data_IF_538738720552
#
_entry.id   IF_538738720552
#
_cell.length_a   1.000
_cell.length_b   1.000
_cell.length_c   1.000
_cell.angle_alpha   90.00
_cell.angle_beta   90.00
_cell.angle_gamma   90.00
#
_symmetry.space_group_name_H-M   'P 1'
#
loop_
_entity.id
_entity.type
_entity.pdbx_description
1 polymer ?
#
# COMPACT_ATOMS: atom_id res chain seq x y z
N UNK A 1 11.64 -6.10 32.31
CA UNK A 1 12.79 -5.29 32.31
C UNK A 1 14.19 -4.54 31.51
N UNK A 2 14.70 -5.66 31.97
CA UNK A 2 16.01 -5.83 31.10
C UNK A 2 15.86 -5.51 29.52
N UNK A 3 15.42 -6.12 28.94
CA UNK A 3 15.02 -6.26 27.52
C UNK A 3 13.97 -4.85 27.13
N UNK A 4 13.08 -4.52 27.64
CA UNK A 4 12.52 -2.90 27.38
C UNK A 4 13.81 -2.00 27.25
N UNK A 5 14.83 -2.06 28.25
CA UNK A 5 16.16 -1.17 28.48
C UNK A 5 16.57 -0.93 27.06
N UNK A 6 17.21 -2.27 27.08
CA UNK A 6 17.83 -2.90 26.21
C UNK A 6 17.59 -1.95 24.48
N UNK A 7 16.45 -2.39 24.29
CA UNK A 7 15.44 -1.72 23.12
C UNK A 7 15.53 -0.26 23.50
N UNK A 8 15.15 0.26 24.44
CA UNK A 8 15.57 1.86 24.44
C UNK A 8 16.85 2.41 23.99
N UNK A 9 17.70 1.69 24.83
CA UNK A 9 19.15 1.94 24.14
C UNK A 9 19.71 2.12 22.96
N UNK A 10 19.17 0.89 22.07
CA UNK A 10 19.58 -0.03 20.97
C UNK A 10 18.58 0.03 19.69
N UNK A 11 17.37 0.17 20.07
CA UNK A 11 16.40 -0.01 18.71
C UNK A 11 16.68 1.39 17.60
N UNK A 12 17.42 1.31 17.21
CA UNK A 12 17.56 2.92 15.83
C UNK A 12 16.43 1.77 14.76
N UNK A 13 16.49 0.99 14.54
CA UNK A 13 16.12 0.46 13.18
C UNK A 13 14.58 1.25 12.95
N UNK A 14 13.72 0.69 14.80
CA UNK A 14 11.91 1.03 15.45
C UNK A 14 12.00 2.93 14.89
N UNK A 15 13.23 3.55 15.33
CA UNK A 15 12.44 4.96 15.34
C UNK A 15 12.66 5.30 13.77
N UNK A 16 13.77 5.40 13.15
CA UNK A 16 13.88 5.37 11.70
C UNK A 16 12.56 4.87 11.20
N UNK A 17 12.16 3.31 10.86
CA UNK A 17 10.92 3.03 10.22
C UNK A 17 9.83 3.86 10.80
N UNK A 18 9.45 4.28 12.04
CA UNK A 18 8.81 5.36 12.64
C UNK A 18 8.42 6.17 11.87
N UNK A 19 9.52 7.29 11.86
CA UNK A 19 9.96 8.53 11.33
C UNK A 19 9.79 8.56 9.76
N UNK A 20 9.79 7.07 9.08
CA UNK A 20 9.76 7.36 8.10
C UNK A 20 7.86 6.70 7.44
N UNK A 21 7.30 6.17 8.13
CA UNK A 21 6.31 5.89 8.16
C UNK A 21 5.44 7.17 7.89
N UNK A 22 5.82 8.22 8.97
CA UNK A 22 5.22 9.18 9.44
C UNK A 22 5.08 10.44 7.93
N UNK A 23 6.67 10.14 7.51
CA UNK A 23 6.57 11.13 6.52
C UNK A 23 5.99 10.32 4.80
N UNK A 24 6.23 9.17 4.98
CA UNK A 24 5.11 8.30 3.77
C UNK A 24 3.64 9.13 4.01
N UNK A 25 3.27 9.37 5.36
CA UNK A 25 1.96 9.41 5.64
C UNK A 25 1.34 11.18 5.62
N UNK A 26 2.62 11.41 5.73
CA UNK A 26 2.66 12.91 5.12
C UNK A 26 2.15 13.42 3.90
N UNK A 27 3.26 12.60 2.94
CA UNK A 27 3.46 12.44 1.34
C UNK A 27 1.88 12.40 0.98
N UNK A 28 0.97 11.39 1.49
CA UNK A 28 -0.35 10.85 1.18
C UNK A 28 -1.25 11.45 0.94
N UNK A 29 -1.12 12.63 2.29
CA UNK A 29 -1.81 13.69 3.00
C UNK A 29 -2.16 15.01 2.06
N UNK A 30 -0.59 15.01 1.78
CA UNK A 30 -0.20 16.52 0.24
C UNK A 30 -1.14 15.87 -0.91
N UNK A 31 -1.44 14.59 -1.18
CA UNK A 31 -2.25 14.72 -2.76
C UNK A 31 -3.73 15.23 -2.75
N UNK A 32 -4.61 15.45 -1.55
CA UNK A 32 -5.87 16.15 -1.10
C UNK A 32 -5.77 17.27 -0.42
N UNK A 33 -4.62 17.84 -0.27
CA UNK A 33 -4.48 19.23 0.59
C UNK A 33 -3.30 20.09 0.32
N UNK A 34 -3.29 20.97 0.48
CA UNK A 34 -2.10 22.47 0.56
C UNK A 34 -1.01 21.75 0.84
N UNK A 35 0.24 21.41 0.37
CA UNK A 35 1.55 21.39 0.42
C UNK A 35 2.35 21.87 1.81
N UNK A 36 1.37 23.70 2.00
CA UNK A 36 1.84 24.07 2.81
C UNK A 36 1.15 24.08 4.41
N UNK A 37 0.33 23.25 4.45
CA UNK A 37 -0.30 22.90 5.78
C UNK A 37 0.42 21.89 6.38
N UNK A 38 0.75 20.53 5.92
CA UNK A 38 1.64 20.16 6.19
C UNK A 38 3.24 19.74 6.38
N UNK A 39 3.50 21.35 6.43
CA UNK A 39 5.13 21.65 6.47
C UNK A 39 5.66 21.54 7.84
N UNK A 40 4.89 22.14 9.01
CA UNK A 40 5.35 21.82 10.09
C UNK A 40 5.99 20.84 10.49
N UNK A 41 4.78 19.98 10.58
CA UNK A 41 5.43 17.94 10.68
C UNK A 41 6.04 17.69 9.80
N UNK A 42 6.27 18.00 8.55
CA UNK A 42 7.52 17.40 7.62
C UNK A 42 8.78 17.78 8.37
N UNK A 43 9.02 19.13 8.42
CA UNK A 43 10.23 19.81 8.90
C UNK A 43 10.62 18.79 10.31
N UNK A 44 9.77 18.53 11.18
CA UNK A 44 9.63 17.91 12.48
C UNK A 44 10.27 16.44 12.07
N UNK A 45 9.54 15.77 11.29
CA UNK A 45 10.15 14.77 10.90
C UNK A 45 11.34 14.65 10.36
N UNK A 46 11.77 15.38 9.22
CA UNK A 46 13.01 14.87 8.70
C UNK A 46 14.09 15.98 9.77
N UNK A 47 13.98 16.14 10.44
CA UNK A 47 14.80 17.07 11.12
C UNK A 47 15.26 15.71 12.62
N UNK A 48 14.17 15.41 13.10
CA UNK A 48 14.22 14.12 13.85
C UNK A 48 14.99 13.03 13.00
N UNK A 49 14.18 12.60 12.04
CA UNK A 49 14.91 11.78 11.30
C UNK A 49 16.68 11.91 10.80
N UNK A 50 16.86 13.32 10.90
CA UNK A 50 18.25 12.87 10.40
C UNK A 50 18.97 12.95 11.64
N UNK A 51 18.64 12.99 13.11
CA UNK A 51 19.83 12.98 14.30
C UNK A 51 19.53 11.20 14.33
N UNK A 52 18.86 10.30 14.04
CA UNK A 52 18.65 8.87 14.09
C UNK A 52 19.71 8.26 13.16
N UNK A 53 19.48 9.46 11.72
CA UNK A 53 20.18 8.76 11.07
C UNK A 53 22.12 8.84 10.87
N UNK A 54 22.32 9.71 11.90
CA UNK A 54 23.78 10.32 12.52
C UNK A 54 24.25 8.98 12.95
N UNK A 55 23.40 8.35 13.89
CA UNK A 55 23.58 6.93 14.55
C UNK A 55 23.79 5.80 13.75
N UNK A 56 23.14 5.76 11.79
CA UNK A 56 23.84 4.81 11.16
C UNK A 56 25.13 5.06 10.44
N UNK A 57 25.69 5.89 10.67
CA UNK A 57 27.23 6.38 10.19
C UNK A 57 28.26 6.08 11.11
N UNK A 58 29.30 5.44 11.03
CA UNK A 58 30.82 4.93 11.85
C UNK A 58 31.25 6.71 12.41
N UNK A 59 31.40 7.20 12.21
CA UNK A 59 31.98 8.75 12.33
C UNK A 59 31.60 8.68 13.90
N UNK A 60 30.44 8.80 15.08
CA UNK A 60 30.41 8.89 16.24
C UNK A 60 30.77 7.94 17.02
N UNK A 61 31.25 6.45 16.40
CA UNK A 61 31.82 5.24 16.68
C UNK A 61 32.98 5.18 16.88
N UNK A 62 34.02 6.08 15.88
CA UNK A 62 35.32 5.82 15.88
C UNK A 62 36.30 5.14 16.81
N UNK A 63 36.17 6.24 18.21
CA UNK A 63 36.36 6.21 19.36
C UNK A 63 36.23 4.95 19.80
N UNK A 64 35.70 4.03 19.89
CA UNK A 64 35.51 2.72 20.59
C UNK A 64 36.50 1.83 20.21
N UNK A 65 37.07 2.16 18.77
CA UNK A 65 38.18 1.25 17.85
C UNK A 65 39.31 0.69 19.45
N UNK A 66 39.26 1.44 20.09
CA UNK A 66 40.19 1.10 21.30
C UNK A 66 40.13 0.33 22.11
N UNK A 67 38.72 0.48 22.86
CA UNK A 67 37.96 -0.11 23.65
C UNK A 67 37.49 -1.47 22.93
N UNK A 68 37.03 -1.79 21.33
CA UNK A 68 37.49 -3.10 21.10
C UNK A 68 38.07 -4.24 21.11
N UNK A 69 39.54 -3.11 20.94
CA UNK A 69 40.83 -3.92 21.18
C UNK A 69 41.23 -4.43 22.45
N UNK A 70 40.77 -3.96 23.38
CA UNK A 70 41.15 -4.19 25.06
C UNK A 70 41.27 -5.82 25.19
N UNK A 71 42.33 -6.35 25.67
CA UNK A 71 42.47 -7.65 25.99
C UNK A 71 41.71 -8.23 26.60
N UNK A 72 41.17 -7.51 27.44
CA UNK A 72 39.65 -7.52 28.59
C UNK A 72 38.58 -7.25 28.44
N UNK A 73 38.39 -6.86 26.96
CA UNK A 73 36.76 -6.80 26.30
C UNK A 73 35.50 -7.48 26.91
N UNK A 74 34.88 -6.54 27.14
CA UNK A 74 33.44 -6.86 27.88
C UNK A 74 32.59 -6.53 26.83
N UNK A 75 31.46 -7.57 26.53
CA UNK A 75 30.93 -7.49 25.71
C UNK A 75 29.76 -6.00 26.16
N UNK A 76 29.13 -6.42 27.37
CA UNK A 76 28.61 -5.62 28.18
C UNK A 76 28.90 -3.92 28.03
N UNK A 77 30.09 -3.81 28.34
CA UNK A 77 30.96 -2.60 29.06
C UNK A 77 30.67 -1.94 27.26
N UNK A 78 30.81 -2.98 26.29
CA UNK A 78 30.63 -2.22 24.95
C UNK A 78 29.45 -1.93 24.08
N UNK A 79 28.39 -2.58 24.83
CA UNK A 79 27.39 -2.13 24.46
C UNK A 79 26.91 -1.06 25.21
N UNK A 80 26.99 -0.56 26.56
CA UNK A 80 26.77 0.43 27.43
C UNK A 80 27.42 1.67 26.80
N UNK A 81 28.60 1.26 26.59
CA UNK A 81 29.28 2.48 25.62
C UNK A 81 28.55 3.18 24.21
N UNK A 82 28.02 1.72 23.57
CA UNK A 82 27.41 2.37 22.06
C UNK A 82 26.16 3.08 22.57
N UNK A 83 25.48 2.23 23.45
CA UNK A 83 23.76 2.92 23.92
C UNK A 83 24.32 4.52 24.63
N UNK A 84 25.76 4.51 24.89
CA UNK A 84 25.91 6.14 25.63
C UNK A 84 26.12 6.93 24.60
N UNK A 85 26.90 6.22 23.38
CA UNK A 85 27.17 7.31 22.30
C UNK A 85 25.84 7.62 20.98
N UNK A 86 25.06 6.74 20.81
CA UNK A 86 23.70 6.64 20.37
C UNK A 86 22.69 7.69 21.04
N UNK A 87 22.83 7.54 22.41
CA UNK A 87 22.14 8.57 23.24
C UNK A 87 20.76 8.75 22.84
N UNK A 88 19.94 7.39 22.77
CA UNK A 88 19.19 7.53 22.11
C UNK A 88 17.86 8.06 22.79
N UNK A 89 17.58 8.05 24.27
CA UNK A 89 16.77 8.33 25.00
C UNK A 89 16.66 10.34 24.80
N UNK A 90 17.67 10.57 24.55
CA UNK A 90 17.79 12.44 24.49
C UNK A 90 17.05 12.55 23.20
N UNK A 91 17.77 12.05 22.23
CA UNK A 91 17.07 11.70 20.73
C UNK A 91 15.33 11.33 20.67
N UNK A 92 14.84 10.86 21.53
CA UNK A 92 13.26 10.20 21.56
C UNK A 92 12.65 11.73 22.18
N UNK A 93 13.46 11.97 23.66
CA UNK A 93 12.38 13.52 24.23
C UNK A 93 12.70 14.78 23.11
N UNK A 94 13.93 14.79 22.40
CA UNK A 94 13.87 16.30 21.43
C UNK A 94 12.60 16.01 20.03
N UNK A 95 13.08 14.01 19.97
CA UNK A 95 11.73 13.97 18.40
C UNK A 95 10.88 14.04 18.98
N UNK A 96 9.98 14.08 20.46
CA UNK A 96 8.35 13.78 20.72
C UNK A 96 8.21 15.63 21.10
N UNK A 97 9.03 16.28 21.62
CA UNK A 97 9.38 17.83 21.30
C UNK A 97 8.84 18.37 19.92
N UNK A 98 9.90 17.90 19.12
CA UNK A 98 9.58 18.79 17.60
C UNK A 98 8.02 18.20 17.02
N UNK A 99 7.93 16.62 16.94
CA UNK A 99 6.64 16.01 16.50
C UNK A 99 4.95 16.78 17.02
N UNK A 100 5.31 16.61 18.84
CA UNK A 100 4.10 17.36 19.73
C UNK A 100 3.87 19.24 19.00
N UNK A 101 4.97 19.60 19.06
CA UNK A 101 4.95 21.50 17.92
C UNK A 101 4.53 21.09 16.51
N UNK A 102 4.49 20.87 15.80
CA UNK A 102 4.75 20.40 14.41
C UNK A 102 2.85 19.78 14.29
N UNK A 103 2.84 18.68 15.13
CA UNK A 103 1.53 17.90 15.15
C UNK A 103 0.10 19.00 15.57
N UNK A 104 0.90 20.39 16.67
CA UNK A 104 0.03 20.98 17.19
C UNK A 104 -0.40 22.31 16.05
N UNK A 105 0.28 22.27 15.20
CA UNK A 105 0.01 23.18 14.37
C UNK A 105 -0.91 23.10 12.84
N UNK A 106 -1.11 21.18 12.87
CA UNK A 106 -1.89 20.88 11.46
C UNK A 106 -3.41 21.14 12.14
N UNK A 107 -4.17 21.44 11.28
CA UNK A 107 -5.68 21.13 11.13
C UNK A 107 -6.24 19.91 11.82
N UNK A 108 -7.27 19.91 12.62
CA UNK A 108 -7.62 18.40 12.80
C UNK A 108 -7.84 17.38 12.07
N UNK A 109 -7.86 17.57 10.92
CA UNK A 109 -8.39 16.36 9.81
C UNK A 109 -7.02 15.67 9.41
N UNK A 110 -6.29 16.94 9.67
CA UNK A 110 -4.71 16.36 9.07
C UNK A 110 -3.82 15.89 10.73
N UNK A 111 -3.99 16.16 11.62
CA UNK A 111 -3.38 16.11 12.95
C UNK A 111 -4.01 14.53 13.07
N UNK A 112 -5.05 14.13 12.95
CA UNK A 112 -5.70 12.91 13.11
C UNK A 112 -4.52 11.36 12.72
N UNK A 113 -5.04 11.67 11.59
CA UNK A 113 -4.10 10.77 10.31
C UNK A 113 -2.79 10.35 11.14
N UNK A 114 -2.10 12.12 11.24
CA UNK A 114 -0.82 11.66 11.60
C UNK A 114 -0.38 11.02 12.56
N UNK A 115 -1.30 11.73 13.61
CA UNK A 115 -1.06 10.94 15.48
C UNK A 115 -1.39 8.96 15.18
N UNK A 116 -2.32 9.53 14.54
CA UNK A 116 -3.06 7.64 14.44
C UNK A 116 -2.08 6.91 14.17
N UNK A 117 -0.79 7.45 13.10
CA UNK A 117 0.28 6.51 12.36
C UNK A 117 0.93 6.30 13.47
N UNK A 118 1.79 7.44 14.11
CA UNK A 118 2.55 7.59 15.09
C UNK A 118 2.15 6.54 16.45
N UNK A 119 0.78 6.94 16.86
CA UNK A 119 0.81 5.70 18.00
C UNK A 119 0.58 4.25 17.76
N UNK A 120 0.21 4.23 16.38
CA UNK A 120 -0.59 2.97 15.94
C UNK A 120 0.98 2.49 15.31
N UNK A 121 1.96 2.91 15.43
CA UNK A 121 3.32 2.56 14.55
C UNK A 121 3.15 1.23 14.90
N UNK A 122 3.21 0.80 16.26
CA UNK A 122 4.04 -0.31 16.57
C UNK A 122 3.59 -1.61 16.32
N UNK A 123 2.24 -1.87 15.93
CA UNK A 123 1.09 -2.79 15.65
C UNK A 123 1.48 -2.77 13.88
N UNK A 124 1.77 -1.80 13.64
CA UNK A 124 2.42 -2.01 12.41
C UNK A 124 3.75 -2.51 11.91
N UNK A 125 4.25 -2.02 12.64
CA UNK A 125 5.83 -2.71 12.49
C UNK A 125 5.97 -3.90 13.03
N UNK A 126 4.76 -4.61 13.99
CA UNK A 126 5.12 -6.05 14.50
C UNK A 126 4.12 -7.21 13.19
N UNK A 127 3.31 -6.13 12.22
CA UNK A 127 2.97 -7.21 11.25
C UNK A 127 3.89 -7.18 9.94
N UNK A 128 4.65 -6.41 9.64
CA UNK A 128 5.57 -5.92 8.77
C UNK A 128 6.89 -6.42 8.64
N UNK A 129 7.35 -6.30 9.55
CA UNK A 129 8.70 -6.32 9.98
C UNK A 129 9.68 -7.67 9.51
N UNK A 130 8.56 -9.04 10.22
CA UNK A 130 9.05 -10.37 9.52
C UNK A 130 9.19 -10.25 8.26
N UNK A 131 8.32 -9.52 7.39
CA UNK A 131 8.31 -9.15 5.63
C UNK A 131 9.21 -8.62 4.95
N UNK A 132 10.08 -7.93 6.12
CA UNK A 132 11.06 -6.87 5.38
C UNK A 132 12.55 -8.07 5.98
N UNK A 133 12.50 -8.72 6.52
CA UNK A 133 13.27 -9.38 6.33
C UNK A 133 13.59 -10.52 6.00
N UNK A 134 14.57 -10.21 4.80
CA UNK A 134 14.68 -11.24 3.67
C UNK A 134 15.69 -10.63 2.12
N UNK A 135 14.80 -9.42 1.65
CA UNK A 135 15.33 -8.65 0.34
C UNK A 135 15.89 -7.69 0.67
N UNK A 136 16.61 -7.13 1.93
CA UNK A 136 17.46 -6.06 1.94
C UNK A 136 16.70 -4.60 1.81
N UNK A 137 15.32 -4.69 2.16
CA UNK A 137 14.60 -3.35 1.72
C UNK A 137 14.26 -3.18 3.67
N UNK A 138 14.49 -1.83 3.59
CA UNK A 138 14.10 -1.33 4.53
C UNK A 138 12.75 -0.87 5.03
N UNK A 139 12.32 -0.89 3.78
CA UNK A 139 10.95 -0.16 3.90
C UNK A 139 9.89 -0.81 2.46
N UNK A 140 8.47 -1.20 3.34
CA UNK A 140 7.42 -1.21 1.82
C UNK A 140 6.98 0.18 1.25
N UNK A 141 7.37 -0.06 -0.14
CA UNK A 141 6.33 1.21 -0.73
C UNK A 141 4.87 0.63 -1.52
N UNK A 142 4.08 1.22 -1.02
CA UNK A 142 2.53 1.32 -1.29
C UNK A 142 2.43 1.44 -2.97
N UNK A 143 1.73 -0.15 -3.13
CA UNK A 143 2.17 0.02 -4.74
C UNK A 143 0.47 0.04 -4.87
N UNK A 144 0.06 0.42 -5.90
CA UNK A 144 -1.85 0.76 -6.11
C UNK A 144 -1.99 -0.75 -6.45
N UNK A 145 -3.45 -1.69 -6.37
CA UNK A 145 -3.62 -2.91 -7.15
C UNK A 145 -4.49 -2.73 -7.29
N UNK A 146 -4.64 -3.06 -8.61
CA UNK A 146 -6.14 -2.70 -9.35
C UNK A 146 -6.76 -4.65 -9.24
N UNK A 147 -7.47 -4.66 -9.15
CA UNK A 147 -8.12 -6.06 -9.36
C UNK A 147 -8.90 -6.18 -10.69
N UNK A 148 -8.63 -7.69 -11.39
CA UNK A 148 -9.46 -7.54 -12.30
C UNK A 148 -10.20 -8.86 -12.04
N UNK A 149 -11.60 -8.75 -11.52
CA UNK A 149 -11.83 -10.27 -10.83
C UNK A 149 -13.88 -9.62 -11.71
N UNK A 150 -14.65 -11.21 -11.97
CA UNK A 150 -15.99 -10.90 -12.32
C UNK A 150 -16.33 -10.24 -11.19
N UNK A 151 -16.11 -10.63 -10.02
CA UNK A 151 -17.11 -10.12 -8.74
C UNK A 151 -16.96 -8.93 -8.41
N UNK A 152 -16.14 -8.27 -9.35
CA UNK A 152 -15.61 -6.28 -9.20
C UNK A 152 -16.40 -6.43 -10.65
N UNK A 153 -16.89 -6.98 -11.66
CA UNK A 153 -17.22 -6.67 -12.89
C UNK A 153 -19.06 -6.67 -13.29
N UNK A 154 -19.55 -5.48 -12.70
CA UNK A 154 -20.94 -5.82 -12.33
C UNK A 154 -22.03 -4.85 -13.23
N UNK A 155 -21.21 -4.73 -14.57
CA UNK A 155 -22.04 -3.77 -15.30
C UNK A 155 -22.86 -4.37 -15.87
N UNK A 156 -22.90 -5.45 -16.27
CA UNK A 156 -24.16 -6.60 -17.26
C UNK A 156 -24.56 -7.09 -15.96
N UNK A 157 -24.01 -8.32 -15.33
CA UNK A 157 -24.73 -9.05 -14.02
C UNK A 157 -24.06 -8.76 -12.90
N UNK A 158 -24.89 -8.83 -11.98
CA UNK A 158 -24.39 -9.17 -10.38
C UNK A 158 -24.13 -10.45 -10.14
N UNK A 159 -23.68 -11.11 -9.43
CA UNK A 159 -23.43 -12.32 -8.52
C UNK A 159 -21.51 -13.16 -9.12
N UNK A 160 -20.88 -12.38 -9.82
CA UNK A 160 -19.70 -12.45 -9.86
C UNK A 160 -19.57 -14.27 -10.55
N UNK A 161 -18.79 -14.87 -10.42
CA UNK A 161 -17.94 -16.02 -11.09
C UNK A 161 -18.99 -17.12 -11.16
N UNK A 162 -20.19 -17.22 -10.27
CA UNK A 162 -21.15 -18.06 -9.82
C UNK A 162 -21.63 -17.80 -10.91
N UNK A 163 -22.12 -16.42 -11.25
CA UNK A 163 -23.21 -15.99 -12.24
C UNK A 163 -22.82 -16.14 -13.17
N UNK A 164 -21.35 -16.26 -14.04
CA UNK A 164 -21.03 -15.76 -15.54
C UNK A 164 -20.40 -16.87 -16.17
N UNK A 165 -19.15 -17.83 -14.53
CA UNK A 165 -18.40 -18.49 -15.62
C UNK A 165 -18.76 -20.00 -15.08
N UNK A 166 -18.69 -20.88 -16.36
CA UNK A 166 -18.82 -21.82 -16.12
C UNK A 166 -17.61 -22.85 -15.94
N UNK A 167 -16.39 -22.75 -16.44
CA UNK A 167 -15.56 -23.13 -15.64
C UNK A 167 -15.09 -23.49 -14.05
N UNK A 168 -16.10 -22.71 -13.75
CA UNK A 168 -15.32 -22.68 -12.07
C UNK A 168 -16.65 -24.13 -11.33
N UNK A 169 -17.43 -24.92 -12.72
CA UNK A 169 -17.64 -25.91 -12.36
C UNK A 169 -16.57 -27.27 -12.10
N UNK A 170 -16.98 -28.29 -11.43
CA UNK A 170 -15.91 -29.39 -11.34
C UNK A 170 -14.37 -29.29 -11.22
N UNK A 171 -14.33 -28.53 -9.55
CA UNK A 171 -13.28 -27.66 -9.23
C UNK A 171 -12.47 -27.52 -10.05
N UNK A 172 -13.41 -25.78 -10.34
CA UNK A 172 -12.66 -25.24 -11.56
C UNK A 172 -12.05 -25.82 -12.81
N UNK A 173 -12.18 -26.52 -13.64
CA UNK A 173 -12.05 -27.50 -14.50
C UNK A 173 -13.16 -27.77 -15.24
N UNK A 174 -14.26 -27.22 -15.19
CA UNK A 174 -15.44 -27.27 -16.03
C UNK A 174 -14.85 -26.95 -17.32
N UNK A 175 -15.03 -25.89 -17.67
CA UNK A 175 -14.16 -25.45 -18.88
C UNK A 175 -13.19 -26.45 -19.55
N UNK A 176 -12.13 -27.47 -19.16
CA UNK A 176 -11.50 -28.27 -20.18
C UNK A 176 -12.51 -29.31 -20.36
N UNK A 177 -13.16 -29.62 -19.76
CA UNK A 177 -14.43 -30.60 -20.69
C UNK A 177 -15.48 -30.24 -21.71
N UNK A 178 -15.30 -28.94 -22.18
CA UNK A 178 -16.57 -28.48 -22.49
C UNK A 178 -16.41 -27.11 -23.49
N UNK A 179 -16.21 -27.41 -24.93
CA UNK A 179 -15.74 -26.19 -25.69
C UNK A 179 -16.84 -25.22 -25.29
N UNK A 180 -18.09 -25.01 -25.48
CA UNK A 180 -19.31 -24.38 -24.91
C UNK A 180 -18.93 -23.27 -23.84
N UNK A 181 -18.34 -24.04 -22.96
CA UNK A 181 -17.58 -23.74 -21.37
C UNK A 181 -16.43 -23.19 -21.56
N UNK A 182 -15.52 -23.37 -22.67
CA UNK A 182 -14.64 -22.25 -22.67
C UNK A 182 -14.83 -20.61 -23.53
N UNK A 183 -15.72 -21.25 -24.58
CA UNK A 183 -16.27 -19.98 -25.34
C UNK A 183 -16.85 -18.74 -24.46
N UNK A 184 -17.86 -19.28 -23.50
CA UNK A 184 -18.28 -18.67 -22.59
C UNK A 184 -17.71 -18.15 -21.82
N UNK A 185 -16.92 -18.80 -20.82
CA UNK A 185 -15.68 -18.10 -19.60
C UNK A 185 -14.63 -17.16 -21.28
N UNK A 186 -14.15 -17.40 -21.78
CA UNK A 186 -13.31 -16.14 -22.83
C UNK A 186 -14.30 -15.14 -23.16
N UNK A 187 -15.42 -15.34 -23.52
CA UNK A 187 -16.47 -13.77 -23.93
C UNK A 187 -16.75 -13.01 -22.44
N UNK A 188 -16.97 -13.95 -21.44
CA UNK A 188 -17.27 -13.66 -20.25
C UNK A 188 -16.09 -12.53 -19.51
N UNK A 189 -14.71 -13.14 -20.01
CA UNK A 189 -13.58 -12.54 -19.16
C UNK A 189 -13.05 -11.68 -20.09
N UNK A 190 -13.61 -11.23 -21.65
CA UNK A 190 -13.63 -10.02 -22.40
C UNK A 190 -14.07 -8.78 -21.55
N UNK A 191 -15.95 -9.24 -21.63
CA UNK A 191 -16.21 -8.42 -20.74
C UNK A 191 -16.04 -7.73 -19.33
N UNK A 192 -15.51 -8.82 -18.49
CA UNK A 192 -15.31 -8.23 -17.09
C UNK A 192 -14.09 -7.70 -17.48
N UNK A 193 -13.13 -7.71 -18.10
CA UNK A 193 -12.10 -7.23 -18.30
C UNK A 193 -11.77 -5.79 -19.11
N UNK A 194 -13.41 -5.44 -20.17
CA UNK A 194 -13.31 -4.73 -20.61
C UNK A 194 -14.01 -3.56 -19.30
N UNK A 195 -15.09 -4.24 -18.88
CA UNK A 195 -15.53 -3.18 -17.55
C UNK A 195 -14.75 -2.80 -16.42
N UNK A 196 -13.73 -3.64 -16.32
CA UNK A 196 -12.77 -3.15 -15.01
C UNK A 196 -11.75 -2.51 -15.82
N UNK A 197 -11.22 -2.25 -17.06
CA UNK A 197 -10.48 -1.45 -17.34
C UNK A 197 -11.20 0.14 -17.51
N UNK A 198 -12.29 0.05 -17.58
CA UNK A 198 -12.81 1.43 -17.83
C UNK A 198 -12.69 2.04 -16.43
N UNK A 199 -12.52 1.52 -15.81
CA UNK A 199 -13.10 2.01 -14.36
C UNK A 199 -11.92 2.30 -13.34
N UNK A 200 -10.39 1.37 -14.10
CA UNK A 200 -9.12 1.42 -13.92
C UNK A 200 -8.82 2.59 -14.48
N UNK A 201 -9.26 3.17 -15.65
CA UNK A 201 -8.95 4.46 -15.87
C UNK A 201 -9.85 5.31 -15.58
N UNK A 202 -10.81 5.32 -15.30
CA UNK A 202 -11.48 6.49 -14.42
C UNK A 202 -11.39 6.27 -13.07
N UNK A 203 -10.33 5.60 -12.40
CA UNK A 203 -9.72 6.10 -11.14
C UNK A 203 -8.70 7.39 -11.34
N UNK A 204 -8.15 6.95 -12.46
CA UNK A 204 -6.94 8.24 -12.50
C UNK A 204 -7.36 9.61 -12.72
N UNK A 205 -8.78 9.70 -12.67
CA UNK A 205 -9.66 11.22 -12.80
C UNK A 205 -8.61 12.26 -11.76
N UNK A 206 -8.82 13.19 -12.37
CA UNK A 206 -8.41 14.53 -10.20
C UNK A 206 -9.29 14.13 -9.45
N UNK A 207 -8.95 14.90 -8.12
CA UNK A 207 -10.27 14.96 -7.14
C UNK A 207 -11.43 15.92 -7.33
N UNK A 208 -12.36 14.98 -7.61
CA UNK A 208 -13.74 15.56 -7.82
C UNK A 208 -14.54 15.89 -9.69
N UNK A 209 -12.92 15.65 -10.39
CA UNK A 209 -13.91 15.01 -11.57
C UNK A 209 -14.42 13.98 -11.61
N UNK A 210 -15.74 14.24 -12.48
CA UNK A 210 -16.15 13.02 -12.76
C UNK A 210 -16.90 13.41 -14.21
N UNK A 211 -17.13 12.52 -14.77
CA UNK A 211 -17.84 12.10 -16.06
C UNK A 211 -19.62 12.77 -16.03
N UNK A 212 -19.88 13.03 -17.25
CA UNK A 212 -21.55 13.54 -17.03
C UNK A 212 -21.74 12.14 -16.31
N UNK A 213 -23.51 12.37 -15.80
CA UNK A 213 -24.57 11.33 -15.55
C UNK A 213 -24.55 10.87 -16.93
N UNK A 214 -24.59 9.00 -16.61
CA UNK A 214 -24.61 7.93 -17.91
C UNK A 214 -23.38 7.99 -18.48
N UNK A 215 -22.90 8.69 -18.71
CA UNK A 215 -21.49 8.86 -19.88
C UNK A 215 -20.89 7.24 -19.07
N UNK A 216 -20.12 7.00 -18.45
CA UNK A 216 -19.69 5.88 -17.73
C UNK A 216 -20.67 4.60 -18.71
N UNK A 217 -21.75 4.61 -18.26
CA UNK A 217 -22.69 3.60 -18.73
C UNK A 217 -22.64 3.20 -20.49
N UNK A 218 -22.86 4.84 -21.27
CA UNK A 218 -22.94 5.07 -22.20
C UNK A 218 -21.43 4.00 -22.66
N UNK A 219 -20.37 4.53 -21.81
CA UNK A 219 -19.04 3.86 -22.88
C UNK A 219 -18.91 2.39 -22.70
N UNK A 220 -18.99 1.84 -21.45
CA UNK A 220 -19.25 0.27 -21.09
C UNK A 220 -20.21 -0.23 -21.91
N UNK A 221 -21.41 0.06 -22.45
CA UNK A 221 -22.23 -0.52 -23.76
C UNK A 221 -21.75 -0.50 -24.90
N UNK A 222 -21.22 0.47 -24.97
CA UNK A 222 -20.31 0.47 -26.38
C UNK A 222 -19.43 -0.04 -26.55
N UNK A 223 -18.69 -0.52 -25.76
CA UNK A 223 -17.53 -1.41 -25.50
C UNK A 223 -17.90 -2.61 -25.92
N UNK A 224 -18.79 -2.79 -24.77
CA UNK A 224 -19.08 -4.32 -24.81
C UNK A 224 -19.71 -4.81 -26.10
N UNK A 225 -20.40 -4.05 -26.70
CA UNK A 225 -21.59 -4.26 -27.95
C UNK A 225 -20.52 -4.58 -29.06
N UNK A 226 -19.18 -3.65 -29.11
CA UNK A 226 -18.08 -3.91 -30.17
C UNK A 226 -17.50 -5.10 -29.65
N UNK A 227 -17.49 -5.47 -28.65
CA UNK A 227 -16.61 -6.85 -27.83
C UNK A 227 -17.23 -8.05 -28.85
N UNK A 228 -19.08 -7.89 -28.74
CA UNK A 228 -19.88 -9.19 -28.90
C UNK A 228 -19.81 -9.48 -30.22
N UNK A 229 -19.60 -8.01 -31.34
CA UNK A 229 -19.71 -8.15 -32.78
C UNK A 229 -18.69 -8.33 -33.15
N UNK A 230 -16.96 -8.35 -32.54
CA UNK A 230 -16.02 -9.05 -32.72
C UNK A 230 -16.06 -10.54 -32.68
N UNK A 231 -16.38 -10.71 -31.21
CA UNK A 231 -16.46 -12.01 -31.00
C UNK A 231 -17.36 -13.15 -31.90
N UNK A 232 -18.69 -12.97 -32.01
CA UNK A 232 -19.90 -13.62 -32.30
C UNK A 232 -19.46 -14.29 -33.96
N UNK A 233 -18.71 -13.54 -35.06
CA UNK A 233 -18.18 -14.40 -35.90
C UNK A 233 -16.82 -15.78 -35.32
N UNK A 234 -16.48 -15.78 -34.69
CA UNK A 234 -15.44 -16.75 -33.81
C UNK A 234 -16.18 -17.67 -32.85
N UNK A 235 -17.30 -17.46 -31.70
CA UNK A 235 -17.68 -18.32 -31.24
C UNK A 235 -18.53 -18.81 -31.38
N UNK A 236 -18.24 -20.22 -31.83
CA UNK A 236 -19.46 -20.78 -32.19
C UNK A 236 -20.05 -21.46 -31.77
N UNK A 237 -20.08 -21.69 -30.08
CA UNK A 237 -20.50 -22.97 -28.85
C UNK A 237 -21.76 -22.23 -28.46
N UNK A 238 -21.34 -21.20 -28.24
CA UNK A 238 -22.60 -20.27 -27.52
C UNK A 238 -23.26 -19.50 -28.04
N UNK A 239 -23.98 -19.66 -29.10
CA UNK A 239 -24.77 -18.59 -30.44
C UNK A 239 -25.86 -18.22 -29.44
N UNK A 240 -26.69 -18.98 -28.34
CA UNK A 240 -27.67 -18.17 -27.55
C UNK A 240 -27.24 -17.22 -26.45
N UNK A 241 -26.05 -17.04 -26.02
CA UNK A 241 -25.19 -16.35 -24.83
C UNK A 241 -25.01 -14.63 -25.70
N UNK A 242 -24.68 -14.85 -26.69
CA UNK A 242 -25.04 -13.69 -27.83
C UNK A 242 -25.80 -12.79 -27.44
N UNK A 243 -27.36 -13.50 -28.12
CA UNK A 243 -28.54 -13.08 -27.46
C UNK A 243 -28.90 -12.73 -26.55
N UNK A 244 -28.40 -13.66 -25.30
CA UNK A 244 -28.98 -12.62 -24.25
C UNK A 244 -27.80 -11.63 -23.64
N UNK A 245 -26.68 -11.57 -23.92
CA UNK A 245 -25.82 -10.30 -23.66
C UNK A 245 -26.83 -9.49 -24.29
N UNK A 246 -27.00 -8.86 -25.47
CA UNK A 246 -27.47 -8.16 -26.61
C UNK A 246 -28.67 -7.16 -25.58
N UNK A 247 -29.08 -8.47 -25.26
CA UNK A 247 -30.65 -7.81 -24.38
C UNK A 247 -30.63 -7.65 -22.98
N UNK A 248 -29.38 -7.97 -22.18
CA UNK A 248 -28.64 -7.72 -21.06
C UNK A 248 -28.42 -6.11 -21.16
N UNK A 249 -27.84 -6.07 -22.41
CA UNK A 249 -27.14 -4.79 -22.13
C UNK A 249 -27.66 -3.79 -22.57
N UNK A 250 -28.67 -4.23 -24.07
CA UNK A 250 -29.94 -2.78 -24.58
C UNK A 250 -28.99 -2.27 -25.78
#
# INVERSE_FOLDING_TARGET
PATLDLLRAHDLGFRIRRLRLLARRATELDQDNSRAELAPIRTAIYESLAGYLECQRSDPFLGMRESIRATDCSAAALIDELAARMDLRTLDDETDARLSEGLSQLPRDLRRPMLLAYLGFPFFDIATLPLLRGEGLNEFDPIRVDRISPDDATAIRSGGAAATLKGIQFNNFGAFFSRAYRENDYLWGRLHGADRLVDIILSTLPPGARLAAGRVATIKRELFLAILDEEEPRLKAVPGLFDQLRAEIG
#
